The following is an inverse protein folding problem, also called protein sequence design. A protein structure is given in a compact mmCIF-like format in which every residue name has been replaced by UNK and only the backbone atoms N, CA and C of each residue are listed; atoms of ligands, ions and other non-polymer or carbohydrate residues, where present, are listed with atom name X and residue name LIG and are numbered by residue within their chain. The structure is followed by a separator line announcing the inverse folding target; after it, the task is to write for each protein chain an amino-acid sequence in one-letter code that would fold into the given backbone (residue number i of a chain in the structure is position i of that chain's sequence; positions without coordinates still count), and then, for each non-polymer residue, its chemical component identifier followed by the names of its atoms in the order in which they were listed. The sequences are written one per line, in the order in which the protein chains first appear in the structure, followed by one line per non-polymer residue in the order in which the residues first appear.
data_IF_642972502780
#
_entry.id   IF_642972502780
#
_cell.length_a   1.000
_cell.length_b   1.000
_cell.length_c   1.000
_cell.angle_alpha   90.00
_cell.angle_beta   90.00
_cell.angle_gamma   90.00
#
_symmetry.space_group_name_H-M   'P 1'
#
loop_
_entity.id
_entity.type
_entity.pdbx_description
1 polymer ?
#
# COMPACT_ATOMS: atom_id res chain seq x y z
N UNK A 1 1.14 -21.35 1.36
CA UNK A 1 0.30 -21.79 0.36
C UNK A 1 0.02 -21.15 -0.67
N UNK A 2 0.64 -21.66 -2.09
CA UNK A 2 0.96 -21.26 -2.96
C UNK A 2 -0.58 -21.31 -3.84
N UNK A 3 -1.04 -20.47 -4.17
CA UNK A 3 -2.37 -20.14 -4.29
C UNK A 3 -2.18 -19.85 -6.33
N UNK A 4 -2.87 -21.17 -6.90
CA UNK A 4 -2.54 -20.87 -8.30
C UNK A 4 -3.58 -20.65 -8.87
N UNK A 5 -2.63 -19.45 -10.02
CA UNK A 5 -3.81 -18.32 -10.54
C UNK A 5 -3.54 -18.55 -11.83
N UNK A 6 -2.90 -19.86 -12.47
CA UNK A 6 -2.60 -19.86 -13.97
C UNK A 6 -4.16 -19.80 -14.98
N UNK A 7 -5.32 -20.10 -13.57
CA UNK A 7 -6.61 -19.79 -15.13
C UNK A 7 -7.18 -19.00 -15.14
N UNK A 8 -7.09 -18.02 -14.33
CA UNK A 8 -7.54 -16.65 -14.46
C UNK A 8 -6.77 -15.84 -15.23
N UNK A 9 -5.65 -15.84 -15.13
CA UNK A 9 -4.80 -15.39 -16.89
C UNK A 9 -4.77 -15.90 -18.30
N UNK A 10 -5.74 -16.60 -18.13
CA UNK A 10 -5.84 -17.71 -19.50
C UNK A 10 -6.90 -17.04 -20.54
N UNK A 11 -7.79 -16.36 -19.79
CA UNK A 11 -8.87 -15.35 -20.34
C UNK A 11 -8.17 -13.90 -20.66
N UNK A 12 -7.82 -13.39 -22.05
CA UNK A 12 -7.43 -12.30 -22.16
C UNK A 12 -8.12 -10.92 -22.27
N UNK A 13 -9.00 -11.42 -21.39
CA UNK A 13 -9.89 -9.78 -20.80
C UNK A 13 -9.09 -9.28 -20.12
N UNK A 14 -8.73 -7.88 -20.91
CA UNK A 14 -7.73 -6.60 -20.32
C UNK A 14 -8.27 -6.49 -18.97
N UNK A 15 -9.09 -6.67 -18.16
CA UNK A 15 -9.67 -6.72 -16.67
C UNK A 15 -9.66 -7.46 -15.79
N UNK A 16 -9.01 -9.05 -16.02
CA UNK A 16 -8.94 -9.95 -15.60
C UNK A 16 -8.04 -9.74 -13.79
N UNK A 17 -6.47 -8.89 -14.54
CA UNK A 17 -5.65 -8.39 -13.53
C UNK A 17 -5.82 -7.69 -12.38
N UNK A 18 -6.94 -6.57 -13.06
CA UNK A 18 -7.40 -5.65 -11.99
C UNK A 18 -8.39 -6.19 -11.22
N UNK A 19 -9.15 -7.44 -11.52
CA UNK A 19 -9.84 -7.66 -10.71
C UNK A 19 -9.19 -8.90 -9.68
N UNK A 20 -8.29 -9.59 -9.83
CA UNK A 20 -7.17 -9.97 -9.48
C UNK A 20 -6.47 -9.12 -8.11
N UNK A 21 -6.20 -8.01 -8.67
CA UNK A 21 -5.75 -7.03 -7.65
C UNK A 21 -6.46 -6.64 -6.48
N UNK A 22 -7.77 -6.36 -6.92
CA UNK A 22 -9.08 -5.89 -5.98
C UNK A 22 -9.76 -7.16 -4.99
N UNK A 23 -8.97 -8.68 -5.32
CA UNK A 23 -9.25 -9.52 -4.33
C UNK A 23 -8.69 -9.67 -3.25
N UNK A 24 -9.64 -9.45 -2.07
CA UNK A 24 -8.87 -9.70 -0.61
C UNK A 24 -9.01 -10.80 -0.24
N UNK A 25 -9.25 -11.89 -0.86
CA UNK A 25 -7.83 -13.28 -0.09
C UNK A 25 -7.33 -13.37 -0.74
N UNK A 26 -5.91 -13.22 0.19
CA UNK A 26 -4.41 -13.82 0.14
C UNK A 26 -3.97 -12.30 -0.73
N UNK A 27 -4.39 -11.02 -0.92
CA UNK A 27 -3.83 -9.94 -1.28
C UNK A 27 -3.11 -9.30 -1.35
N UNK A 28 -1.66 -8.94 -2.04
CA UNK A 28 -1.01 -8.16 -1.91
C UNK A 28 -1.31 -6.68 -1.17
N UNK A 29 -2.73 -6.11 -0.93
CA UNK A 29 -2.90 -5.31 0.13
C UNK A 29 -2.91 -5.86 1.60
N UNK A 30 -3.31 -7.03 1.68
CA UNK A 30 -3.06 -7.39 3.14
C UNK A 30 -1.58 -7.41 3.79
N UNK A 31 -0.27 -7.35 2.83
CA UNK A 31 1.22 -7.33 3.58
C UNK A 31 1.19 -5.71 3.53
N UNK A 32 1.07 -5.16 1.75
CA UNK A 32 1.54 -3.53 2.03
C UNK A 32 0.66 -2.71 2.45
N UNK A 33 -0.33 -2.92 3.09
CA UNK A 33 -0.78 -1.96 3.94
C UNK A 33 -0.59 -1.90 5.21
N UNK A 34 -0.09 -2.55 5.79
CA UNK A 34 1.43 -3.00 7.19
C UNK A 34 2.08 -1.48 7.25
N UNK A 35 3.18 -1.87 6.25
CA UNK A 35 4.06 -1.19 5.34
C UNK A 35 3.64 0.57 5.37
N UNK A 36 2.27 0.96 4.40
CA UNK A 36 2.34 1.53 3.77
C UNK A 36 1.63 2.69 5.24
N UNK A 37 0.76 1.97 6.31
CA UNK A 37 0.43 2.73 7.09
C UNK A 37 1.97 2.96 8.29
N UNK A 38 3.13 2.50 8.15
CA UNK A 38 4.00 2.84 8.82
C UNK A 38 4.96 3.93 8.25
N UNK A 39 4.96 3.66 7.15
CA UNK A 39 5.70 4.84 5.94
C UNK A 39 4.61 6.64 6.40
N UNK A 40 3.44 6.23 6.40
CA UNK A 40 2.70 7.36 5.85
C UNK A 40 2.78 8.07 7.87
N UNK A 41 2.74 6.76 9.16
CA UNK A 41 3.41 7.52 10.16
C UNK A 41 3.53 8.17 10.47
N UNK A 42 5.43 7.64 9.72
CA UNK A 42 6.65 8.32 10.20
C UNK A 42 6.86 9.30 8.95
N UNK A 43 5.68 9.90 7.66
CA UNK A 43 5.75 10.75 7.27
C UNK A 43 4.99 12.03 8.04
N UNK A 44 4.12 11.60 8.82
CA UNK A 44 3.09 12.62 9.12
C UNK A 44 4.13 13.36 10.43
N UNK A 45 4.53 12.15 11.39
CA UNK A 45 6.00 12.54 12.43
C UNK A 45 6.73 13.22 12.46
N UNK A 46 7.59 13.12 10.87
CA UNK A 46 8.90 13.99 10.55
C UNK A 46 8.03 15.45 9.87
N UNK A 47 6.93 15.65 9.70
CA UNK A 47 6.02 16.92 9.30
C UNK A 47 5.60 17.33 10.82
N UNK A 48 5.45 16.94 11.79
CA UNK A 48 4.89 17.28 12.78
C UNK A 48 6.40 17.78 13.42
N UNK A 49 7.08 17.17 13.59
CA UNK A 49 8.64 17.65 14.00
C UNK A 49 9.49 18.84 13.04
N UNK A 50 9.26 18.60 12.32
CA UNK A 50 9.37 19.76 10.95
C UNK A 50 8.62 21.24 11.12
N UNK A 51 7.27 21.09 12.01
CA UNK A 51 6.14 22.18 11.49
C UNK A 51 6.86 22.50 13.55
N UNK A 52 6.42 21.74 14.00
CA UNK A 52 6.88 22.55 15.67
C UNK A 52 8.10 22.45 16.19
N UNK A 53 9.27 22.01 15.51
CA UNK A 53 11.25 21.67 16.35
C UNK A 53 11.27 22.97 15.34
N UNK A 54 10.87 22.97 14.21
CA UNK A 54 11.69 24.26 13.15
C UNK A 54 10.96 25.39 12.84
N UNK A 55 9.75 25.54 13.24
CA UNK A 55 9.03 26.86 12.94
C UNK A 55 9.36 27.64 14.16
N UNK A 56 9.47 27.56 15.03
CA UNK A 56 10.03 28.31 16.12
C UNK A 56 10.95 29.05 16.13
N UNK A 57 12.23 28.08 15.33
CA UNK A 57 13.09 29.03 14.97
C UNK A 57 13.32 29.25 13.87
N UNK A 58 12.47 29.38 13.20
CA UNK A 58 12.43 30.25 11.59
C UNK A 58 11.61 31.13 11.39
N UNK A 59 10.65 31.25 12.40
CA UNK A 59 9.70 32.28 12.14
C UNK A 59 10.44 33.47 12.54
#
# INVERSE_FOLDING_TARGET
MTVSYQYDVASSASGGFIRLLFRWRGSVWKVVYREMLIFTVCYILLTILYQFVLADSQQ
#
